data_IF_425813640706
#
_entry.id   IF_425813640706
#
_cell.length_a   1.000
_cell.length_b   1.000
_cell.length_c   1.000
_cell.angle_alpha   90.00
_cell.angle_beta   90.00
_cell.angle_gamma   90.00
#
_symmetry.space_group_name_H-M   'P 1'
#
loop_
_entity.id
_entity.type
_entity.pdbx_description
1 polymer ?
#
# COMPACT_ATOMS: atom_id res chain seq x y z
N UNK A 1 60.22 -45.00 -17.33
CA UNK A 1 58.87 -45.39 -17.32
C UNK A 1 58.36 -44.10 -16.93
N UNK A 2 57.31 -43.70 -17.34
CA UNK A 2 56.90 -41.92 -17.12
C UNK A 2 55.90 -42.11 -16.02
N UNK A 3 55.19 -41.08 -15.25
CA UNK A 3 54.63 -40.57 -15.16
C UNK A 3 54.39 -38.66 -14.09
N UNK A 4 54.59 -38.04 -15.07
CA UNK A 4 53.82 -37.07 -15.63
C UNK A 4 53.12 -36.27 -14.37
N UNK A 5 53.11 -34.83 -14.93
CA UNK A 5 52.85 -33.45 -14.21
C UNK A 5 51.54 -33.36 -14.20
N UNK A 6 51.09 -33.23 -12.89
CA UNK A 6 50.07 -32.17 -12.75
C UNK A 6 49.75 -30.80 -11.87
N UNK A 7 50.39 -30.08 -12.29
CA UNK A 7 49.83 -29.13 -11.73
C UNK A 7 48.37 -28.23 -11.98
N UNK A 8 48.02 -28.43 -11.38
CA UNK A 8 46.38 -27.43 -11.21
C UNK A 8 45.44 -28.05 -10.19
N UNK A 9 44.58 -26.94 -9.75
CA UNK A 9 44.41 -25.55 -9.51
C UNK A 9 43.95 -25.11 -8.46
N UNK A 10 43.78 -23.92 -8.04
CA UNK A 10 43.48 -22.89 -7.06
C UNK A 10 41.67 -23.25 -7.21
N UNK A 11 41.00 -23.88 -6.50
CA UNK A 11 39.70 -23.87 -6.19
C UNK A 11 39.34 -23.81 -4.86
N UNK A 12 39.52 -23.15 -3.99
CA UNK A 12 39.27 -22.87 -2.70
C UNK A 12 38.50 -21.46 -2.40
N UNK A 13 37.52 -20.63 -2.79
CA UNK A 13 37.26 -19.27 -3.02
C UNK A 13 36.38 -19.76 -1.79
N UNK A 14 36.37 -19.20 -0.84
CA UNK A 14 35.54 -18.90 0.13
C UNK A 14 34.70 -17.86 0.02
N UNK A 15 33.89 -18.37 -1.28
CA UNK A 15 32.38 -17.02 -1.20
C UNK A 15 31.33 -17.95 -0.86
N UNK A 16 31.30 -17.72 0.55
CA UNK A 16 30.70 -17.33 1.94
C UNK A 16 29.93 -16.26 1.66
N UNK A 17 29.62 -15.54 0.41
CA UNK A 17 28.92 -14.60 0.11
C UNK A 17 27.93 -15.07 1.44
N UNK A 18 27.88 -14.29 1.96
CA UNK A 18 26.65 -13.13 2.62
C UNK A 18 25.83 -12.49 1.34
N UNK A 19 25.24 -13.95 0.52
CA UNK A 19 24.14 -13.43 -0.52
C UNK A 19 23.07 -13.42 0.86
N UNK A 20 22.90 -12.90 2.01
CA UNK A 20 21.92 -12.48 2.35
C UNK A 20 21.29 -10.81 2.03
N UNK A 21 20.99 -11.49 0.30
CA UNK A 21 20.42 -10.55 -0.48
C UNK A 21 19.20 -10.09 0.39
N UNK A 22 19.74 -8.64 1.28
CA UNK A 22 18.39 -8.41 1.63
C UNK A 22 16.98 -8.08 1.25
N UNK A 23 16.40 -9.29 1.89
CA UNK A 23 14.77 -9.18 1.56
C UNK A 23 14.60 -7.74 2.23
N UNK A 24 14.29 -6.69 1.24
CA UNK A 24 13.97 -5.43 1.28
C UNK A 24 12.94 -5.36 2.67
N UNK A 25 13.23 -5.17 3.99
CA UNK A 25 12.91 -5.34 5.37
C UNK A 25 11.24 -4.90 5.12
N UNK A 26 10.36 -5.39 5.31
CA UNK A 26 8.95 -5.05 5.50
C UNK A 26 8.72 -3.19 6.51
N UNK A 27 8.17 -2.64 5.94
CA UNK A 27 8.02 -1.82 6.48
C UNK A 27 7.19 -1.58 8.19
N UNK A 28 8.32 -1.44 9.37
CA UNK A 28 7.59 -1.92 10.29
C UNK A 28 6.05 -1.06 10.28
N UNK A 29 5.04 -2.02 11.52
CA UNK A 29 3.93 -2.00 11.29
C UNK A 29 3.63 -0.36 12.56
N UNK A 30 4.35 0.17 12.87
CA UNK A 30 4.84 1.72 13.37
C UNK A 30 4.72 2.80 12.30
N UNK A 31 5.70 2.24 11.69
CA UNK A 31 5.91 3.39 10.38
C UNK A 31 4.31 3.27 9.35
N UNK A 32 3.84 2.75 9.00
CA UNK A 32 2.95 1.85 8.55
C UNK A 32 1.53 2.74 9.26
N UNK A 33 1.48 2.40 10.13
CA UNK A 33 0.32 3.64 10.85
C UNK A 33 0.35 4.80 10.74
N UNK A 34 1.93 5.19 10.73
CA UNK A 34 1.77 7.10 10.48
C UNK A 34 1.34 7.02 8.91
N UNK A 35 2.00 6.30 8.08
CA UNK A 35 1.52 6.72 6.73
C UNK A 35 0.15 6.90 6.93
N UNK A 36 -0.69 5.56 7.41
CA UNK A 36 -1.84 5.68 7.34
C UNK A 36 -2.88 6.91 8.33
N UNK A 37 -1.91 7.28 9.04
CA UNK A 37 -2.43 8.57 9.90
C UNK A 37 -2.54 10.22 8.97
N UNK A 38 -1.56 10.28 8.40
CA UNK A 38 -1.14 11.43 7.34
C UNK A 38 -2.58 10.89 5.87
N UNK A 39 -2.46 9.99 5.79
CA UNK A 39 -3.55 9.51 4.61
C UNK A 39 -4.66 10.00 5.02
N UNK A 40 -5.06 10.13 6.35
CA UNK A 40 -6.02 9.96 6.77
C UNK A 40 -6.76 11.29 7.21
N UNK A 41 -5.66 12.07 7.43
CA UNK A 41 -5.20 13.66 7.84
C UNK A 41 -5.51 14.41 6.91
N UNK A 42 -4.75 14.10 5.67
CA UNK A 42 -4.28 15.26 4.55
C UNK A 42 -5.11 14.92 3.10
N UNK A 43 -4.76 13.33 2.61
CA UNK A 43 -4.98 12.51 1.35
C UNK A 43 -4.32 13.22 0.27
N UNK A 44 -3.25 13.15 0.78
CA UNK A 44 -2.44 13.87 -0.38
C UNK A 44 -1.32 12.74 -1.53
N UNK A 45 -1.47 13.14 -2.57
CA UNK A 45 -0.27 11.95 -3.54
C UNK A 45 0.44 11.22 -2.69
N UNK A 46 1.52 11.62 -2.38
CA UNK A 46 2.60 10.92 -1.54
C UNK A 46 1.89 10.41 -0.53
N UNK A 47 1.01 10.74 0.37
CA UNK A 47 0.30 9.80 1.35
C UNK A 47 0.01 8.54 1.07
N UNK A 48 -1.09 8.84 -0.17
CA UNK A 48 -1.68 7.79 -0.76
C UNK A 48 -0.49 6.54 -1.37
N UNK A 49 0.42 7.31 -1.66
CA UNK A 49 1.63 6.38 -2.90
C UNK A 49 2.38 5.84 -1.49
N UNK A 50 2.63 6.07 -0.94
CA UNK A 50 3.47 5.57 0.75
C UNK A 50 2.85 5.19 1.15
N UNK A 51 1.50 4.71 1.25
CA UNK A 51 0.62 3.46 2.08
C UNK A 51 0.74 2.73 1.03
N UNK A 52 0.65 2.53 -0.27
CA UNK A 52 0.34 1.35 -1.15
C UNK A 52 1.78 1.13 -1.47
N UNK A 53 2.98 1.63 -1.47
CA UNK A 53 4.61 1.39 -1.52
C UNK A 53 3.85 0.10 -0.24
N UNK A 54 4.03 0.48 0.94
CA UNK A 54 4.51 0.32 2.06
C UNK A 54 3.09 -1.09 3.01
N UNK A 55 2.07 -1.07 2.01
CA UNK A 55 1.32 -2.24 2.08
C UNK A 55 1.72 -3.83 2.16
N UNK A 56 2.92 -3.77 1.86
CA UNK A 56 4.04 -5.52 1.81
C UNK A 56 2.85 -6.63 2.11
N UNK A 57 1.70 -6.18 1.71
CA UNK A 57 1.24 -7.59 1.77
C UNK A 57 -0.07 -7.41 2.77
N UNK A 58 -0.39 -6.39 3.40
CA UNK A 58 -1.16 -6.52 4.53
C UNK A 58 -2.56 -6.06 4.37
N UNK A 59 -3.80 -6.55 4.38
CA UNK A 59 -5.69 -6.39 4.14
C UNK A 59 -5.79 -4.72 4.24
N UNK A 60 -6.13 -4.18 4.35
CA UNK A 60 -7.43 -3.00 4.34
C UNK A 60 -7.55 -2.89 5.43
N UNK A 61 -7.63 -4.19 6.29
CA UNK A 61 -8.32 -3.83 7.49
C UNK A 61 -7.04 -3.80 8.78
N UNK A 62 -5.85 -4.32 8.39
CA UNK A 62 -4.76 -3.96 9.14
C UNK A 62 -4.18 -3.04 8.58
N UNK A 63 -4.29 -2.56 7.77
CA UNK A 63 -3.80 -0.49 7.40
C UNK A 63 -4.52 0.11 8.51
N UNK A 64 -6.24 0.17 8.42
CA UNK A 64 -6.64 0.40 9.14
C UNK A 64 -6.41 0.43 10.77
N UNK A 65 -6.20 -0.48 11.39
CA UNK A 65 -5.92 -1.24 12.67
C UNK A 65 -4.71 -0.62 12.84
N UNK A 66 -3.43 -0.10 12.22
CA UNK A 66 -2.70 0.97 12.17
C UNK A 66 -2.34 1.95 12.45
N UNK A 67 -3.51 2.54 11.45
CA UNK A 67 -3.47 3.77 11.60
C UNK A 67 -4.50 4.25 12.85
N UNK A 68 -5.59 3.45 13.30
CA UNK A 68 -6.43 3.85 14.27
C UNK A 68 -6.14 4.57 15.52
N UNK A 69 -4.79 3.83 16.45
CA UNK A 69 -4.37 4.51 17.20
C UNK A 69 -3.51 5.86 17.41
N UNK A 70 -3.34 6.15 15.69
CA UNK A 70 -2.47 7.16 16.07
C UNK A 70 -3.20 8.42 15.11
N UNK A 71 -4.71 8.53 14.79
CA UNK A 71 -5.69 9.64 14.90
C UNK A 71 -6.61 9.82 15.96
N UNK A 72 -6.61 10.95 17.04
CA UNK A 72 -7.23 11.15 17.95
C UNK A 72 -8.92 11.01 17.68
N UNK A 73 -9.12 10.97 16.85
CA UNK A 73 -10.55 10.37 16.13
C UNK A 73 -10.93 9.89 14.42
N UNK A 74 -10.09 8.77 14.71
CA UNK A 74 -10.12 7.85 13.56
C UNK A 74 -11.34 7.62 13.08
N UNK A 75 -11.50 8.11 11.60
CA UNK A 75 -13.11 7.79 10.93
C UNK A 75 -12.68 7.09 9.82
N UNK A 76 -13.30 6.18 9.65
CA UNK A 76 -13.78 5.17 7.98
C UNK A 76 -14.37 6.16 7.39
N UNK A 77 -15.24 6.46 7.63
CA UNK A 77 -15.81 7.27 6.61
C UNK A 77 -15.23 8.47 5.90
N UNK A 78 -14.44 8.91 6.90
CA UNK A 78 -13.46 10.52 6.27
C UNK A 78 -12.08 9.76 5.53
N UNK A 79 -11.67 8.73 5.86
CA UNK A 79 -10.84 8.07 5.05
C UNK A 79 -10.87 7.69 3.59
N UNK A 80 -12.20 6.71 3.89
CA UNK A 80 -13.04 6.49 2.24
C UNK A 80 -13.08 7.98 1.26
N UNK A 81 -13.39 9.13 2.29
CA UNK A 81 -14.26 10.22 1.35
C UNK A 81 -12.31 10.71 0.26
N UNK A 82 -11.25 10.51 1.57
CA UNK A 82 -9.99 10.56 0.63
C UNK A 82 -9.30 9.74 -0.28
N UNK A 83 -9.84 8.46 0.04
CA UNK A 83 -9.42 7.40 -0.79
C UNK A 83 -10.34 7.55 -2.44
N UNK A 84 -11.65 7.99 -2.52
CA UNK A 84 -12.20 8.45 -3.38
C UNK A 84 -11.79 9.66 -4.25
N UNK A 85 -11.56 10.40 -3.28
CA UNK A 85 -11.14 11.93 -4.28
C UNK A 85 -9.39 11.68 -4.85
N UNK A 86 -9.14 10.28 -4.26
CA UNK A 86 -7.48 9.66 -4.85
C UNK A 86 -7.97 10.03 -6.08
N UNK A 87 -8.82 9.67 -7.43
CA UNK A 87 -9.05 10.17 -8.94
C UNK A 87 -8.95 11.22 -9.21
N UNK A 88 -9.23 12.26 -8.49
CA UNK A 88 -9.50 14.07 -8.68
C UNK A 88 -8.11 14.52 -9.05
N UNK A 89 -7.04 13.73 -7.87
CA UNK A 89 -5.35 14.39 -7.92
C UNK A 89 -4.90 14.30 -9.18
N UNK A 90 -3.87 15.61 -9.55
CA UNK A 90 -3.26 15.58 -11.23
C UNK A 90 -2.20 14.27 -11.10
N UNK A 91 -1.96 14.14 -12.03
CA UNK A 91 -0.80 12.97 -12.27
C UNK A 91 0.47 14.10 -11.64
N UNK A 92 0.94 15.52 -11.96
CA UNK A 92 1.21 16.77 -11.37
C UNK A 92 1.81 16.06 -10.18
N UNK A 93 0.73 15.81 -8.96
CA UNK A 93 1.09 15.71 -7.69
C UNK A 93 1.76 14.65 -7.03
N UNK A 94 1.46 13.56 -8.01
CA UNK A 94 1.95 12.25 -8.05
C UNK A 94 3.52 12.61 -8.37
N UNK A 95 4.01 13.32 -9.32
CA UNK A 95 4.62 13.02 -9.81
C UNK A 95 6.14 14.19 -8.89
N UNK A 96 5.25 15.12 -8.66
CA UNK A 96 5.95 15.63 -7.69
C UNK A 96 6.19 15.30 -5.95
N UNK A 97 5.57 14.27 -5.85
CA UNK A 97 5.60 13.03 -4.85
C UNK A 97 6.47 11.71 -5.07
N UNK A 98 7.13 11.71 -6.53
CA UNK A 98 8.06 10.87 -6.79
C UNK A 98 7.48 9.77 -7.01
N UNK A 99 6.33 9.66 -7.49
CA UNK A 99 5.51 8.35 -8.37
C UNK A 99 5.63 8.72 -9.78
N UNK A 100 5.92 8.03 -10.51
CA UNK A 100 6.60 7.66 -11.51
C UNK A 100 5.14 7.67 -12.63
N UNK A 101 5.02 8.14 -13.56
CA UNK A 101 3.63 8.08 -14.85
C UNK A 101 2.99 6.56 -14.85
N UNK A 102 4.28 5.44 -15.15
CA UNK A 102 3.20 4.19 -15.06
C UNK A 102 3.16 3.85 -13.60
N UNK A 103 3.23 4.09 -12.44
CA UNK A 103 3.07 3.84 -10.69
C UNK A 103 1.95 4.39 -10.57
N UNK A 104 1.16 5.76 -11.18
CA UNK A 104 0.24 6.56 -10.56
C UNK A 104 -0.69 5.59 -10.99
N UNK A 105 -1.43 4.76 -11.78
CA UNK A 105 -2.55 3.97 -12.10
C UNK A 105 -2.72 2.74 -10.78
N UNK A 106 -1.34 2.31 -10.50
CA UNK A 106 -1.50 1.46 -9.38
C UNK A 106 -1.56 1.62 -8.26
N UNK A 107 -1.30 3.30 -7.85
CA UNK A 107 -1.69 4.08 -6.72
C UNK A 107 -3.49 4.15 -6.22
N UNK A 108 -4.05 4.68 -7.95
CA UNK A 108 -5.38 4.85 -8.19
C UNK A 108 -5.81 3.54 -7.50
N UNK A 109 -5.47 2.57 -8.48
CA UNK A 109 -5.81 0.71 -8.44
C UNK A 109 -6.45 0.45 -6.73
N UNK A 110 -4.96 0.72 -5.88
CA UNK A 110 -4.66 0.67 -4.88
C UNK A 110 -5.98 1.41 -3.98
N UNK A 111 -6.12 2.73 -4.14
CA UNK A 111 -7.25 3.38 -3.24
C UNK A 111 -8.74 3.04 -4.01
N UNK A 112 -9.02 2.54 -5.08
CA UNK A 112 -10.30 2.17 -5.11
C UNK A 112 -10.64 0.83 -4.89
N UNK A 113 -9.54 -0.02 -4.81
CA UNK A 113 -9.47 -1.23 -3.79
C UNK A 113 -10.05 -1.13 -2.42
N UNK A 114 -9.22 -0.36 -2.03
CA UNK A 114 -9.74 -0.30 -0.57
C UNK A 114 -10.75 0.54 -0.16
N UNK A 115 -11.25 1.38 -1.06
CA UNK A 115 -13.12 1.80 -1.26
C UNK A 115 -13.76 0.60 -1.06
N UNK A 116 -13.86 0.17 -2.46
CA UNK A 116 -14.63 -0.80 -2.70
C UNK A 116 -14.45 -2.20 -1.33
N UNK A 117 -13.56 -2.61 -0.72
CA UNK A 117 -13.58 -2.84 0.23
C UNK A 117 -14.43 -2.77 1.13
N UNK A 118 -14.04 -1.52 1.36
CA UNK A 118 -15.22 -0.99 3.08
C UNK A 118 -16.69 -0.82 2.56
N UNK A 119 -16.97 -0.58 1.34
CA UNK A 119 -18.15 -0.35 1.08
C UNK A 119 -19.03 -2.15 0.81
N UNK A 120 -18.44 -2.94 0.57
CA UNK A 120 -18.50 -4.39 0.13
C UNK A 120 -19.01 -4.88 1.68
N UNK A 121 -17.85 -4.51 3.08
CA UNK A 121 -17.60 -4.88 4.17
C UNK A 121 -18.98 -4.49 5.00
N UNK A 122 -19.36 -3.05 4.39
CA UNK A 122 -20.82 -2.21 4.98
C UNK A 122 -21.77 -2.83 4.55
N UNK A 123 -21.74 -3.67 3.16
CA UNK A 123 -23.11 -3.84 2.92
C UNK A 123 -23.56 -5.46 3.80
N UNK A 124 -22.22 -5.85 3.64
CA UNK A 124 -22.24 -7.32 4.33
C UNK A 124 -23.00 -7.07 5.98
N UNK A 125 -22.20 -6.07 6.36
CA UNK A 125 -23.20 -5.83 7.94
C UNK A 125 -24.20 -4.95 8.08
N UNK A 126 -24.83 -5.02 6.61
CA UNK A 126 -26.46 -4.74 6.68
C UNK A 126 -26.50 -3.24 6.68
N UNK A 127 -25.28 -2.46 6.95
CA UNK A 127 -24.81 -0.75 6.57
C UNK A 127 -25.12 -0.06 5.04
N UNK A 128 -26.54 -0.87 4.91
CA UNK A 128 -26.67 -0.16 3.32
C UNK A 128 -27.33 1.62 3.97
N UNK A 129 -26.59 2.38 4.43
CA UNK A 129 -27.05 3.84 3.82
C UNK A 129 -26.30 4.15 2.79
N UNK A 130 -27.10 3.63 1.48
CA UNK A 130 -26.68 3.94 0.11
C UNK A 130 -27.91 5.65 0.41
N UNK A 131 -26.82 6.87 0.38
CA UNK A 131 -27.30 7.51 -0.48
C UNK A 131 -28.10 7.59 -1.67
N UNK A 132 -29.31 7.08 -1.48
CA UNK A 132 -30.22 6.39 -2.37
C UNK A 132 -31.37 7.80 -2.55
N UNK A 133 -30.54 8.58 -3.59
CA UNK A 133 -31.73 9.99 -4.08
C UNK A 133 -32.42 9.19 -4.93
N UNK A 134 -33.43 9.29 -4.42
CA UNK A 134 -35.07 9.20 -5.13
C UNK A 134 -35.06 7.68 -5.96
N UNK A 135 -35.77 6.92 -5.18
CA UNK A 135 -36.42 5.71 -5.64
C UNK A 135 -37.43 6.01 -5.78
N UNK A 136 -38.42 6.55 -7.01
CA UNK A 136 -39.60 7.30 -6.92
C UNK A 136 -40.75 5.60 -6.49
N UNK A 137 -41.48 6.14 -5.29
CA UNK A 137 -43.14 5.44 -4.80
C UNK A 137 -43.46 4.91 -6.05
N UNK A 138 -43.06 3.50 -6.57
CA UNK A 138 -44.34 2.84 -7.44
C UNK A 138 -45.71 2.90 -7.04
N UNK A 139 -46.45 3.69 -7.79
CA UNK A 139 -48.25 3.81 -7.84
C UNK A 139 -48.46 3.01 -7.05
#
# INVERSE_FOLDING_TARGET
MEDDEVVDGDLGRGMDGDLDGGLGEAVPDEEVGLMVRDLHERGLAGDLAGVAAAAGGRSFRELEALGRPRVAAFSLPELVMRLEFAELIPDEDFEAAGVSPDEVAGVRGFALAWVEDVKLRRADEGDTDVDDPDVPAID
#
